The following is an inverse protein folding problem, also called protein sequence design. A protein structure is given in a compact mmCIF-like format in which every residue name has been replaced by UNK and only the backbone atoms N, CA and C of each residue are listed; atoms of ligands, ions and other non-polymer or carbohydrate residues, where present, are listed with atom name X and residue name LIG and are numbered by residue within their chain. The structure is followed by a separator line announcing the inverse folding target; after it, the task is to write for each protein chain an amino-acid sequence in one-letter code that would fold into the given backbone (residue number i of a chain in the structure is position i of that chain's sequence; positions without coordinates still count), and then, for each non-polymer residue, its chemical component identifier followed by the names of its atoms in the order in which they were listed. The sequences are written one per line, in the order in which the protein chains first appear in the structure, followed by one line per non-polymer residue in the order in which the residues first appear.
data_IF_309813656617
#
_entry.id   IF_309813656617
#
_cell.length_a   1.000
_cell.length_b   1.000
_cell.length_c   1.000
_cell.angle_alpha   90.00
_cell.angle_beta   90.00
_cell.angle_gamma   90.00
#
_symmetry.space_group_name_H-M   'P 1'
#
loop_
_entity.id
_entity.type
_entity.pdbx_description
1 polymer ?
#
# COMPACT_ATOMS: atom_id res chain seq x y z
N UNK A 1 19.46 -5.54 20.39
CA UNK A 1 18.10 -6.18 20.01
C UNK A 1 18.53 -7.37 18.95
N UNK A 2 18.80 -8.84 19.61
CA UNK A 2 19.17 -10.26 19.05
C UNK A 2 18.10 -10.41 18.54
N UNK A 3 18.52 -9.95 16.93
CA UNK A 3 17.96 -10.23 15.12
C UNK A 3 17.32 -12.18 15.58
N UNK A 4 15.81 -12.15 15.71
CA UNK A 4 15.47 -13.49 15.50
C UNK A 4 14.98 -13.77 13.62
N UNK A 5 15.85 -14.30 13.53
CA UNK A 5 15.21 -15.07 11.96
C UNK A 5 14.19 -15.48 11.66
N UNK A 6 13.08 -15.23 11.07
CA UNK A 6 11.75 -16.18 11.00
C UNK A 6 11.54 -15.72 9.27
N UNK A 7 10.70 -17.12 8.86
CA UNK A 7 10.20 -17.32 7.63
C UNK A 7 9.51 -16.38 7.66
N UNK A 8 9.05 -15.91 5.73
CA UNK A 8 7.70 -14.84 5.63
C UNK A 8 6.36 -15.41 5.56
N UNK A 9 6.43 -17.35 5.86
CA UNK A 9 5.66 -17.73 5.87
C UNK A 9 4.93 -17.87 7.19
N UNK A 10 5.36 -18.24 8.37
CA UNK A 10 5.66 -18.13 9.43
C UNK A 10 5.60 -16.83 10.47
N UNK A 11 6.06 -15.49 9.63
CA UNK A 11 5.80 -13.93 9.83
C UNK A 11 3.94 -13.44 9.31
N UNK A 12 3.79 -13.94 8.40
CA UNK A 12 2.50 -13.93 7.95
C UNK A 12 1.22 -14.60 8.21
N UNK A 13 2.28 -15.85 8.96
CA UNK A 13 1.10 -16.38 10.14
C UNK A 13 0.67 -16.03 11.42
N UNK A 14 1.64 -15.28 11.96
CA UNK A 14 1.42 -14.56 13.09
C UNK A 14 1.29 -13.06 12.87
N UNK A 15 1.33 -12.43 12.04
CA UNK A 15 0.99 -11.45 11.45
C UNK A 15 -0.66 -11.33 11.58
N UNK A 16 -1.11 -12.50 10.58
CA UNK A 16 -2.69 -12.71 10.82
C UNK A 16 -3.17 -12.89 11.86
N UNK A 17 -2.91 -13.78 12.63
CA UNK A 17 -3.35 -14.17 14.08
C UNK A 17 -3.22 -12.76 14.69
N UNK A 18 -2.42 -11.41 15.14
CA UNK A 18 -2.11 -10.80 15.48
C UNK A 18 -3.48 -9.82 15.12
N UNK A 19 -3.76 -9.57 14.17
CA UNK A 19 -4.65 -8.70 13.52
C UNK A 19 -6.40 -9.37 13.40
N UNK A 20 -6.54 -10.60 14.02
CA UNK A 20 -7.54 -11.33 13.54
C UNK A 20 -7.85 -10.80 15.71
N UNK A 21 -6.66 -11.41 16.48
CA UNK A 21 -7.02 -11.01 17.80
C UNK A 21 -7.24 -9.28 17.85
N UNK A 22 -6.64 -8.41 17.40
CA UNK A 22 -7.21 -7.38 16.97
C UNK A 22 -8.61 -6.97 16.96
N UNK A 23 -9.15 -7.77 15.82
CA UNK A 23 -10.70 -7.46 15.93
C UNK A 23 -10.63 -7.29 14.88
N UNK A 24 -9.61 -7.13 13.68
CA UNK A 24 -10.08 -6.51 12.58
C UNK A 24 -10.99 -7.38 11.70
N UNK A 25 -11.58 -7.05 10.59
CA UNK A 25 -12.63 -7.59 9.91
C UNK A 25 -12.23 -9.08 9.26
N UNK A 26 -12.41 -9.93 8.83
CA UNK A 26 -11.89 -11.20 8.04
C UNK A 26 -11.51 -10.80 6.72
N UNK A 27 -12.38 -10.13 6.38
CA UNK A 27 -12.02 -9.21 4.46
C UNK A 27 -10.41 -8.56 4.77
N UNK A 28 -10.47 -8.19 5.60
CA UNK A 28 -9.32 -6.93 5.67
C UNK A 28 -8.24 -7.50 6.46
N UNK A 29 -8.10 -8.66 7.02
CA UNK A 29 -6.73 -9.03 7.86
C UNK A 29 -5.70 -9.64 6.83
N UNK A 30 -6.03 -9.96 5.25
CA UNK A 30 -5.41 -10.56 4.28
C UNK A 30 -4.62 -9.71 3.88
N UNK A 31 -5.17 -8.45 3.34
CA UNK A 31 -4.38 -7.61 2.32
C UNK A 31 -3.62 -6.64 3.72
N UNK A 32 -4.07 -6.35 4.89
CA UNK A 32 -3.11 -5.64 5.86
C UNK A 32 -2.25 -6.21 6.59
N UNK A 33 -2.15 -7.36 6.40
CA UNK A 33 -1.02 -8.75 6.69
C UNK A 33 0.14 -8.72 6.06
N UNK A 34 0.19 -8.32 4.39
CA UNK A 34 0.57 -8.39 3.52
C UNK A 34 1.09 -7.12 2.72
N UNK A 35 0.49 -6.07 3.50
CA UNK A 35 0.74 -4.42 3.39
C UNK A 35 2.24 -4.48 4.40
N UNK A 36 1.80 -4.78 5.89
CA UNK A 36 2.67 -4.72 7.09
C UNK A 36 3.99 -6.00 6.83
N UNK A 37 3.84 -6.98 6.15
CA UNK A 37 5.23 -7.46 5.58
C UNK A 37 6.15 -7.25 4.56
N UNK A 38 5.11 -6.62 3.64
CA UNK A 38 5.73 -6.14 2.43
C UNK A 38 7.07 -4.94 3.14
N UNK A 39 5.96 -3.97 3.69
CA UNK A 39 6.39 -2.63 4.25
C UNK A 39 8.27 -3.57 5.09
N UNK A 40 7.27 -4.32 6.14
CA UNK A 40 8.57 -4.49 6.91
C UNK A 40 9.89 -5.08 5.90
N UNK A 41 9.61 -6.21 4.99
CA UNK A 41 10.64 -6.63 4.18
C UNK A 41 11.64 -5.56 3.15
N UNK A 42 11.25 -3.91 3.51
CA UNK A 42 11.58 -3.29 2.96
C UNK A 42 12.15 -2.30 3.85
N UNK A 43 12.06 -2.83 5.32
CA UNK A 43 12.98 -2.33 6.55
C UNK A 43 11.98 -1.21 7.18
N UNK A 44 10.92 -0.55 6.68
CA UNK A 44 10.25 0.52 7.07
C UNK A 44 9.84 0.45 8.74
N UNK A 45 10.18 -0.52 9.69
CA UNK A 45 9.54 -0.84 10.85
C UNK A 45 8.06 -1.36 10.66
N UNK A 46 7.73 -1.76 9.80
CA UNK A 46 6.02 -1.94 9.70
C UNK A 46 6.30 -2.95 11.16
N UNK A 47 6.52 -3.79 11.70
CA UNK A 47 5.60 -4.54 12.97
C UNK A 47 6.30 -3.75 14.37
N UNK A 48 7.23 -2.85 13.96
CA UNK A 48 7.25 -1.90 15.24
C UNK A 48 5.82 -1.15 15.22
N UNK A 49 5.39 -0.62 13.82
CA UNK A 49 4.73 0.57 13.90
C UNK A 49 3.47 -0.69 14.08
N UNK A 50 3.10 -1.55 14.18
CA UNK A 50 2.40 -2.91 14.68
C UNK A 50 1.93 -2.99 16.13
N UNK A 51 3.02 -2.84 16.65
CA UNK A 51 3.19 -3.39 17.88
C UNK A 51 2.75 -1.89 18.92
N UNK A 52 3.18 -0.71 18.30
CA UNK A 52 2.64 0.95 18.65
C UNK A 52 1.29 0.99 18.94
N UNK A 53 0.87 0.27 18.15
CA UNK A 53 -0.68 0.44 17.52
C UNK A 53 -1.72 -0.59 17.61
N UNK A 54 -1.00 -1.50 18.48
CA UNK A 54 -1.67 -2.62 18.70
C UNK A 54 -3.13 -2.69 19.49
N UNK A 55 -3.09 -2.03 20.78
CA UNK A 55 -3.45 -1.92 21.45
C UNK A 55 -5.20 -0.66 20.88
N UNK A 56 -4.91 -0.15 20.12
CA UNK A 56 -5.47 0.92 19.19
C UNK A 56 -6.58 0.98 18.19
N UNK A 57 -6.09 -0.44 17.92
CA UNK A 57 -6.32 -0.89 16.69
C UNK A 57 -7.94 -0.98 16.63
N UNK A 58 -8.90 -0.29 16.00
CA UNK A 58 -10.35 -0.12 15.97
C UNK A 58 -10.79 -1.62 15.57
N UNK A 59 -11.98 -2.20 16.42
CA UNK A 59 -12.70 -3.15 15.86
C UNK A 59 -13.93 -2.76 14.59
N UNK A 60 -14.10 -1.53 13.94
CA UNK A 60 -14.64 -1.04 13.38
C UNK A 60 -13.57 -0.44 12.43
N UNK A 61 -13.28 -0.63 11.27
CA UNK A 61 -12.42 0.47 10.21
C UNK A 61 -13.13 2.02 10.22
N UNK A 62 -12.16 3.20 10.08
CA UNK A 62 -12.57 4.09 9.73
C UNK A 62 -13.20 4.24 8.21
N UNK A 63 -14.07 5.13 7.92
CA UNK A 63 -13.98 5.54 6.29
C UNK A 63 -13.02 5.94 5.50
N UNK A 64 -12.42 5.63 4.60
CA UNK A 64 -11.33 6.35 3.87
C UNK A 64 -12.20 7.20 2.51
N UNK A 65 -12.28 7.84 3.03
CA UNK A 65 -12.76 9.00 1.08
C UNK A 65 -11.83 9.02 0.47
N UNK A 66 -12.89 9.14 -0.60
CA UNK A 66 -11.29 9.21 -2.11
C UNK A 66 -12.30 10.69 -2.85
N UNK A 67 -11.49 11.28 -3.02
CA UNK A 67 -11.79 12.56 -3.57
C UNK A 67 -10.80 12.71 -4.69
N UNK A 68 -11.34 13.01 -6.20
CA UNK A 68 -10.55 13.19 -7.22
C UNK A 68 -11.07 13.70 -8.61
N UNK A 69 -10.58 14.14 -9.33
CA UNK A 69 -10.86 14.51 -10.71
C UNK A 69 -9.31 14.81 -11.33
N UNK A 70 -9.71 13.97 -12.56
CA UNK A 70 -8.18 13.94 -13.71
C UNK A 70 -7.52 13.09 -13.56
N UNK A 71 -6.33 13.32 -13.26
CA UNK A 71 -5.29 12.52 -12.85
C UNK A 71 -4.31 12.59 -11.25
N UNK A 72 -5.21 13.79 -10.36
CA UNK A 72 -5.11 13.92 -8.76
C UNK A 72 -6.29 13.12 -8.04
N UNK A 73 -5.61 12.45 -7.21
CA UNK A 73 -6.48 11.75 -6.05
C UNK A 73 -6.30 11.86 -4.67
N UNK A 74 -7.05 12.13 -4.09
CA UNK A 74 -6.67 12.35 -2.37
C UNK A 74 -7.71 11.43 -1.77
N UNK A 75 -7.03 10.68 -0.72
CA UNK A 75 -7.19 9.38 0.28
C UNK A 75 -7.33 10.11 1.39
N UNK A 76 -8.27 10.25 2.15
CA UNK A 76 -8.43 11.09 3.75
C UNK A 76 -8.41 9.42 4.14
N UNK A 77 -7.18 9.02 5.25
CA UNK A 77 -6.97 7.90 5.85
C UNK A 77 -7.99 8.15 7.23
N UNK A 78 -8.35 9.09 7.73
CA UNK A 78 -9.48 9.60 8.79
C UNK A 78 -8.68 9.07 9.98
N UNK A 79 -6.96 9.14 9.93
CA UNK A 79 -6.20 9.16 11.23
C UNK A 79 -5.78 7.70 11.49
N UNK A 80 -6.11 7.06 10.65
CA UNK A 80 -5.72 5.73 10.45
C UNK A 80 -4.32 5.25 10.25
N UNK A 81 -3.68 4.41 10.79
CA UNK A 81 -2.14 3.32 10.38
C UNK A 81 -2.44 3.04 9.32
N UNK A 82 -1.26 3.80 8.52
CA UNK A 82 -1.27 3.58 7.37
C UNK A 82 -1.28 2.40 6.43
N UNK A 83 -1.05 1.23 7.14
CA UNK A 83 -1.31 -0.20 6.77
C UNK A 83 -2.16 -0.86 6.84
N UNK A 84 -3.14 -0.12 7.41
CA UNK A 84 -4.54 0.42 7.04
C UNK A 84 -5.26 0.19 6.15
N UNK A 85 -4.94 1.57 5.62
CA UNK A 85 -5.41 2.25 4.52
C UNK A 85 -4.56 1.99 3.45
N UNK A 86 -3.34 1.32 3.02
CA UNK A 86 -2.71 0.76 2.47
C UNK A 86 -3.38 -0.13 1.05
N UNK A 87 -4.32 -1.20 1.34
CA UNK A 87 -5.43 -1.82 0.78
C UNK A 87 -6.12 -1.17 -0.69
N UNK A 88 -6.72 -0.26 0.34
CA UNK A 88 -7.54 0.55 -0.71
C UNK A 88 -6.58 1.61 -1.63
N UNK A 89 -5.79 2.04 -1.23
CA UNK A 89 -4.46 2.89 -1.65
C UNK A 89 -4.07 2.37 -2.62
N UNK A 90 -4.15 0.91 -2.71
CA UNK A 90 -3.20 -0.11 -3.55
C UNK A 90 -4.74 -0.17 -4.90
N UNK A 91 -5.72 -0.21 -4.85
CA UNK A 91 -6.78 -0.80 -5.65
C UNK A 91 -6.97 0.69 -6.49
N UNK A 92 -6.88 1.80 -5.58
CA UNK A 92 -6.43 3.56 -6.21
C UNK A 92 -5.25 3.46 -7.55
N UNK A 93 -4.44 3.05 -7.01
CA UNK A 93 -3.19 3.12 -7.77
C UNK A 93 -3.63 2.47 -9.08
N UNK A 94 -3.76 0.86 -8.77
CA UNK A 94 -4.18 0.28 -9.68
C UNK A 94 -4.78 0.33 -10.84
N UNK A 95 -6.18 1.07 -10.55
CA UNK A 95 -6.94 1.56 -11.25
C UNK A 95 -6.54 2.82 -12.28
N UNK A 96 -5.78 3.08 -11.15
CA UNK A 96 -5.31 5.08 -12.08
C UNK A 96 -4.25 4.13 -12.69
N UNK A 97 -2.99 3.81 -12.73
CA UNK A 97 -1.89 3.12 -13.29
C UNK A 97 -2.17 2.45 -14.56
N UNK A 98 -3.38 2.02 -14.98
CA UNK A 98 -3.59 1.54 -16.03
C UNK A 98 -4.57 2.32 -16.57
N UNK A 99 -4.73 3.62 -16.75
CA UNK A 99 -4.86 4.96 -17.37
C UNK A 99 -4.03 5.69 -17.62
N UNK A 100 -2.91 4.99 -17.14
CA UNK A 100 -1.77 6.35 -17.63
C UNK A 100 -0.70 6.50 -15.87
N UNK A 101 -0.23 7.74 -16.01
CA UNK A 101 0.65 8.22 -14.85
C UNK A 101 -0.98 9.14 -13.97
N UNK A 102 -0.97 8.69 -12.64
CA UNK A 102 -1.64 9.63 -11.85
C UNK A 102 -0.44 9.86 -10.64
N UNK A 103 -1.32 10.46 -9.74
CA UNK A 103 -0.50 11.08 -8.46
C UNK A 103 -1.95 10.70 -7.29
N UNK A 104 -1.87 9.80 -6.27
CA UNK A 104 -2.44 9.70 -5.84
C UNK A 104 -1.90 10.41 -3.98
N UNK A 105 -2.51 11.21 -3.38
CA UNK A 105 -2.12 11.66 -2.25
C UNK A 105 -2.77 11.06 -1.08
N UNK A 106 -2.31 10.45 -0.14
CA UNK A 106 -3.29 10.29 1.67
C UNK A 106 -2.56 10.91 1.95
N UNK A 107 -3.67 11.31 2.83
CA UNK A 107 -3.51 12.65 3.68
C UNK A 107 -4.47 11.98 5.40
N UNK A 108 -4.40 12.35 6.05
CA UNK A 108 -4.50 12.08 7.76
C UNK A 108 -4.13 10.50 8.00
N UNK A 109 -3.22 10.01 7.65
CA UNK A 109 -2.58 8.78 8.60
C UNK A 109 -1.54 9.00 9.05
N UNK A 110 -1.80 7.42 10.12
CA UNK A 110 -0.54 7.77 10.68
C UNK A 110 0.60 7.11 10.14
N UNK A 111 2.01 7.43 10.84
CA UNK A 111 3.16 6.38 9.79
C UNK A 111 2.99 6.47 8.19
N UNK A 112 2.99 7.64 7.62
CA UNK A 112 2.57 7.72 6.24
C UNK A 112 3.98 6.85 5.25
N UNK A 113 5.10 6.48 5.97
CA UNK A 113 6.22 5.96 5.41
C UNK A 113 5.96 4.59 4.88
N UNK A 114 4.91 4.12 6.34
CA UNK A 114 4.71 2.47 5.78
C UNK A 114 4.25 2.37 4.53
N UNK A 115 3.63 3.40 3.82
CA UNK A 115 3.41 3.10 2.25
C UNK A 115 4.26 2.69 1.08
N UNK A 116 5.21 3.22 1.70
CA UNK A 116 6.57 2.65 0.99
C UNK A 116 6.35 0.99 0.34
N UNK A 117 5.62 0.08 1.33
CA UNK A 117 5.47 -1.23 1.42
C UNK A 117 4.57 -1.40 -0.27
N UNK A 118 3.74 -0.27 -0.98
CA UNK A 118 2.97 0.02 -1.77
C UNK A 118 3.64 -0.85 -3.28
N UNK A 119 5.20 -0.27 -3.52
CA UNK A 119 6.52 -0.37 -4.39
C UNK A 119 5.82 -1.80 -4.88
N UNK A 120 6.32 -2.96 -3.68
CA UNK A 120 6.02 -4.18 -3.66
C UNK A 120 5.19 -4.61 -4.64
N UNK A 121 3.51 -4.45 -3.86
CA UNK A 121 2.75 -4.86 -4.02
C UNK A 121 2.15 -4.43 -5.41
N UNK A 122 2.23 -3.30 -5.61
CA UNK A 122 1.83 -2.43 -7.27
C UNK A 122 2.46 -3.23 -8.09
N UNK A 123 3.83 -3.39 -8.34
CA UNK A 123 4.95 -4.64 -9.14
C UNK A 123 4.19 -5.56 -9.35
N UNK A 124 3.87 -6.19 -8.60
CA UNK A 124 2.53 -7.91 -9.02
C UNK A 124 1.42 -7.31 -10.12
N UNK A 125 1.40 -5.75 -9.99
CA UNK A 125 0.47 -5.38 -10.86
C UNK A 125 1.05 -4.88 -12.58
N UNK A 126 1.96 -5.18 -12.12
CA UNK A 126 3.01 -4.41 -13.64
C UNK A 126 2.68 -2.86 -13.70
N UNK A 127 2.55 -2.32 -12.01
CA UNK A 127 3.21 -0.95 -12.35
C UNK A 127 4.36 -0.42 -11.17
N UNK A 128 5.10 0.58 -11.85
CA UNK A 128 6.09 1.26 -11.16
C UNK A 128 5.34 2.18 -9.99
N UNK A 129 5.76 2.16 -8.54
CA UNK A 129 5.50 3.17 -7.80
C UNK A 129 6.01 3.57 -6.85
N UNK A 130 6.33 4.92 -6.77
CA UNK A 130 6.66 5.75 -5.69
C UNK A 130 6.20 6.11 -4.59
N UNK A 131 6.57 6.02 -3.63
CA UNK A 131 6.40 6.91 -2.72
C UNK A 131 7.33 7.81 -1.97
N UNK A 132 6.32 8.85 -1.20
CA UNK A 132 7.30 10.19 -0.56
C UNK A 132 6.24 10.59 0.90
N UNK A 133 6.80 10.59 1.77
CA UNK A 133 6.26 10.80 2.53
C UNK A 133 6.49 12.74 2.97
N UNK A 134 5.49 13.01 2.68
CA UNK A 134 4.94 14.82 2.75
C UNK A 134 5.02 15.31 4.37
N UNK A 135 4.95 14.69 5.62
CA UNK A 135 5.45 14.95 6.42
C UNK A 135 4.67 13.95 7.91
N UNK A 136 4.08 14.27 8.91
CA UNK A 136 4.25 13.37 10.23
C UNK A 136 2.95 12.76 9.38
N UNK A 137 1.77 13.55 8.65
CA UNK A 137 0.54 12.36 8.93
C UNK A 137 0.10 12.63 7.07
N UNK A 138 0.88 12.63 5.88
CA UNK A 138 0.72 12.79 4.36
C UNK A 138 1.88 12.21 3.87
N UNK A 139 1.39 10.93 2.86
CA UNK A 139 2.13 10.97 1.80
C UNK A 139 2.07 11.14 0.60
N UNK A 140 2.67 11.16 -0.87
CA UNK A 140 2.68 11.29 -2.31
C UNK A 140 2.71 10.08 -2.79
N UNK A 141 1.87 9.41 -3.30
CA UNK A 141 2.16 8.29 -4.08
C UNK A 141 2.43 8.62 -5.62
N UNK A 142 3.00 8.36 -6.37
CA UNK A 142 3.04 8.44 -8.00
C UNK A 142 3.26 7.04 -8.46
N UNK A 143 2.45 6.37 -9.29
CA UNK A 143 1.82 5.83 -9.60
C UNK A 143 2.18 5.81 -11.88
N UNK A 144 2.89 4.23 -12.62
CA UNK A 144 2.89 4.49 -13.47
C UNK A 144 3.26 3.07 -14.48
N UNK A 145 2.78 2.83 -15.29
CA UNK A 145 3.38 1.91 -16.19
C UNK A 145 4.54 1.82 -16.41
N UNK A 146 5.04 0.60 -16.10
CA UNK A 146 6.71 0.53 -16.85
C UNK A 146 6.96 0.68 -18.08
N UNK A 147 7.85 1.57 -18.87
CA UNK A 147 7.85 1.49 -20.31
C UNK A 147 8.99 0.45 -20.39
N UNK A 148 8.40 -1.23 -20.73
CA UNK A 148 9.57 -2.10 -20.78
C UNK A 148 10.36 -1.92 -22.06
N UNK A 149 11.51 -1.93 -21.83
CA UNK A 149 12.57 -1.56 -22.87
C UNK A 149 13.18 -2.33 -24.20
N UNK A 150 11.97 -3.10 -24.41
CA UNK A 150 11.69 -3.67 -25.58
C UNK A 150 10.46 -3.57 -26.76
N UNK A 151 9.68 -2.44 -26.43
CA UNK A 151 8.48 -2.10 -27.04
C UNK A 151 9.25 -1.31 -28.24
N UNK A 152 9.82 -1.59 -29.17
CA UNK A 152 10.16 -1.32 -30.34
C UNK A 152 8.68 -1.55 -31.15
N UNK A 153 8.22 -0.35 -32.35
CA UNK A 153 7.22 -0.43 -33.10
C UNK A 153 7.11 -1.87 -33.73
N UNK A 154 5.95 -2.55 -33.57
CA UNK A 154 5.29 -3.04 -34.67
C UNK A 154 4.30 -2.55 -35.19
N UNK A 155 4.88 -1.77 -36.15
CA UNK A 155 3.28 -1.07 -37.37
C UNK A 155 2.93 -2.10 -37.90
N UNK A 156 1.77 -2.86 -37.46
CA UNK A 156 1.11 -3.31 -38.33
C UNK A 156 0.84 -2.70 -39.93
N UNK A 157 1.25 -2.46 -40.36
CA UNK A 157 1.00 -2.38 -42.13
C UNK A 157 -0.51 -2.44 -42.17
N UNK A 158 -1.31 -2.40 -42.49
CA UNK A 158 -2.55 -2.66 -43.83
C UNK A 158 -1.80 -3.08 -45.00
N UNK A 159 -2.54 -4.69 -44.89
CA UNK A 159 -2.59 -5.20 -46.00
C UNK A 159 -3.89 -5.50 -46.71
N UNK A 160 -4.45 -4.76 -47.94
CA UNK A 160 -5.36 -4.97 -48.57
C UNK A 160 -5.98 -6.49 -49.20
#
# INVERSE_FOLDING_TARGET
MSATNVSLRELRLVVGRLLYVAGLPKGCVYPVRDALVDAQSLGLDALGALERTFAQLPGELGRVAINGAGDHTVIDGAGQPSYLVAPAVLDVLVARGHSGSAVVEVAHVVEPELLGGLAAAAYLYGLDVTVVACGPAMASTIVRRPVHPGGAGGSRATRC
#
